data_IF_918149331820
#
_entry.id   IF_918149331820
#
_cell.length_a   1.000
_cell.length_b   1.000
_cell.length_c   1.000
_cell.angle_alpha   90.00
_cell.angle_beta   90.00
_cell.angle_gamma   90.00
#
_symmetry.space_group_name_H-M   'P 1'
#
loop_
_entity.id
_entity.type
_entity.pdbx_description
1 polymer ?
#
# COMPACT_ATOMS: atom_id res chain seq x y z
N UNK A 1 1.78 10.97 2.64
CA UNK A 1 1.17 10.47 1.56
C UNK A 1 0.40 9.36 1.50
N UNK A 2 -1.07 9.27 0.70
CA UNK A 2 -1.76 8.40 0.16
C UNK A 2 -1.28 6.88 0.54
N UNK A 3 -2.31 5.91 1.21
CA UNK A 3 -1.75 4.55 1.25
C UNK A 3 -2.93 3.98 1.70
N UNK A 4 -3.25 2.75 0.84
CA UNK A 4 -4.50 2.15 1.20
C UNK A 4 -3.55 0.65 2.43
N UNK A 5 -4.49 0.95 3.84
CA UNK A 5 -3.85 0.51 4.75
C UNK A 5 -4.61 -0.87 5.29
N UNK A 6 -3.85 -2.22 5.31
CA UNK A 6 -5.04 -3.32 5.81
C UNK A 6 -4.93 -2.88 7.14
N UNK A 7 -6.06 -3.51 7.82
CA UNK A 7 -6.39 -2.96 8.95
C UNK A 7 -7.20 -4.60 9.94
N UNK A 8 -7.57 -5.09 9.34
CA UNK A 8 -7.95 -6.12 9.47
C UNK A 8 -9.09 -7.12 8.25
N UNK A 9 -9.48 -7.92 8.14
CA UNK A 9 -10.77 -8.81 7.61
C UNK A 9 -11.79 -7.69 7.45
N UNK A 10 -11.59 -7.38 6.02
CA UNK A 10 -12.76 -6.42 5.62
C UNK A 10 -12.58 -5.17 5.32
N UNK A 11 -11.51 -4.30 6.19
CA UNK A 11 -11.07 -3.22 6.84
C UNK A 11 -9.80 -3.02 6.25
N UNK A 12 -9.93 -2.17 4.90
CA UNK A 12 -8.60 -1.22 4.28
C UNK A 12 -9.02 -0.22 3.78
N UNK A 13 -8.10 0.89 4.72
CA UNK A 13 -8.63 2.29 4.68
C UNK A 13 -7.16 3.09 3.90
N UNK A 14 -7.53 4.30 3.19
CA UNK A 14 -6.97 4.96 2.58
C UNK A 14 -6.61 6.23 4.03
N UNK A 15 -5.41 6.34 4.07
CA UNK A 15 -4.79 6.73 5.37
C UNK A 15 -3.76 7.52 4.61
N UNK A 16 -3.31 9.10 5.35
CA UNK A 16 -2.28 9.70 5.33
C UNK A 16 -1.30 8.86 5.82
N UNK A 17 0.31 8.03 5.68
CA UNK A 17 1.72 8.14 6.25
C UNK A 17 2.40 8.89 5.62
N UNK A 18 3.29 8.84 6.44
CA UNK A 18 4.88 9.12 6.24
C UNK A 18 5.52 9.17 4.91
N UNK A 19 6.19 9.96 4.19
CA UNK A 19 6.63 9.80 2.93
C UNK A 19 8.37 8.73 2.95
N UNK A 20 8.29 8.05 2.52
CA UNK A 20 9.52 7.12 2.85
C UNK A 20 10.53 7.58 2.33
N UNK A 21 11.69 7.18 3.23
CA UNK A 21 13.21 8.13 2.63
C UNK A 21 13.77 6.93 2.08
N UNK A 22 14.15 6.84 0.84
CA UNK A 22 15.11 5.80 0.56
C UNK A 22 16.36 5.78 1.01
N UNK A 23 16.48 4.34 1.33
CA UNK A 23 18.52 4.44 1.11
C UNK A 23 19.50 4.57 0.38
N UNK A 24 20.57 4.26 0.23
CA UNK A 24 21.46 4.88 -0.56
C UNK A 24 21.83 3.98 -1.84
N UNK A 25 20.81 3.15 -1.94
CA UNK A 25 20.79 2.13 -3.31
C UNK A 25 19.38 1.74 -3.69
N UNK A 26 18.97 2.55 -2.81
CA UNK A 26 17.84 2.73 -3.44
C UNK A 26 16.38 3.72 -4.06
N UNK A 27 15.59 4.26 -4.74
CA UNK A 27 14.96 4.91 -5.37
C UNK A 27 13.54 4.75 -5.10
N UNK A 28 13.25 6.58 -4.84
CA UNK A 28 11.29 6.87 -4.74
C UNK A 28 11.01 6.93 -6.28
N UNK A 29 9.95 5.98 -5.78
CA UNK A 29 9.00 5.75 -7.31
C UNK A 29 7.84 6.15 -6.83
N UNK A 30 7.21 7.56 -7.72
CA UNK A 30 5.78 8.58 -7.76
C UNK A 30 4.66 7.20 -7.86
N UNK A 31 4.20 6.27 -7.75
CA UNK A 31 3.52 5.37 -8.55
C UNK A 31 2.29 5.99 -9.13
N UNK A 32 2.20 5.49 -10.56
CA UNK A 32 1.37 6.33 -11.63
C UNK A 32 -0.27 5.38 -11.55
N UNK A 33 0.22 3.76 -11.63
CA UNK A 33 -0.38 3.30 -11.30
C UNK A 33 -0.66 2.01 -10.68
N UNK A 34 -1.56 1.18 -10.15
CA UNK A 34 -1.01 0.16 -9.18
C UNK A 34 -2.57 -0.91 -9.69
N UNK A 35 -2.78 -2.00 -9.67
CA UNK A 35 -3.61 -3.13 -9.91
C UNK A 35 -3.85 -4.09 -8.41
N UNK A 36 -4.78 -4.46 -8.45
CA UNK A 36 -5.54 -5.31 -7.35
C UNK A 36 -5.34 -6.76 -8.24
N UNK A 37 -4.43 -7.74 -7.47
CA UNK A 37 -4.15 -8.77 -7.45
C UNK A 37 -5.51 -9.51 -6.44
N UNK A 38 -5.70 -10.98 -7.68
CA UNK A 38 -6.43 -11.81 -6.45
C UNK A 38 -5.90 -12.45 -5.44
N UNK A 39 -4.64 -12.16 -4.55
CA UNK A 39 -3.80 -12.34 -3.97
C UNK A 39 -4.49 -11.89 -2.14
N UNK A 40 -4.62 -9.88 -3.06
CA UNK A 40 -5.36 -8.99 -1.94
C UNK A 40 -6.32 -9.06 -1.55
N UNK A 41 -7.45 -10.02 -2.59
CA UNK A 41 -8.56 -10.42 -1.65
C UNK A 41 -8.47 -11.53 -0.96
N UNK A 42 -7.57 -12.18 -0.68
CA UNK A 42 -7.41 -13.40 0.10
C UNK A 42 -6.55 -12.59 1.44
N UNK A 43 -6.32 -11.74 1.12
CA UNK A 43 -5.65 -10.58 2.32
C UNK A 43 -6.66 -9.57 3.32
N UNK A 44 -7.39 -9.35 2.31
CA UNK A 44 -8.74 -8.41 2.30
C UNK A 44 -10.15 -9.47 3.43
N UNK A 45 -9.89 -10.69 2.79
CA UNK A 45 -10.70 -11.68 3.46
C UNK A 45 -10.08 -12.10 4.95
N UNK A 46 -8.92 -12.42 5.30
CA UNK A 46 -8.39 -13.16 6.27
C UNK A 46 -8.39 -14.16 6.39
#
# INVERSE_FOLDING_TARGET
MQALVWEGPRQMNMREVEQPKPAADEVLIKVAYSGICGSELGGYLG
#
